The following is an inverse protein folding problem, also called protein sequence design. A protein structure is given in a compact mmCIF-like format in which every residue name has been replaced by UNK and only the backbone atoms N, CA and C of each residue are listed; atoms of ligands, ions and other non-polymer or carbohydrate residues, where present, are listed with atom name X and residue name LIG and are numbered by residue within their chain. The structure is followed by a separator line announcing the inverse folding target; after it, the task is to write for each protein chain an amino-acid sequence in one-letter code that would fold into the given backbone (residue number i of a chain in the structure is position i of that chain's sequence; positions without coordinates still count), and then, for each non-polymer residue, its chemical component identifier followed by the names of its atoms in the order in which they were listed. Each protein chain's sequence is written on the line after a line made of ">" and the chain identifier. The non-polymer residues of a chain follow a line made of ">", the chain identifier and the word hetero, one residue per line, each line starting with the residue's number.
data_IF_439578475830
#
_entry.id   IF_439578475830
#
_cell.length_a   1.000
_cell.length_b   1.000
_cell.length_c   1.000
_cell.angle_alpha   90.00
_cell.angle_beta   90.00
_cell.angle_gamma   90.00
#
_symmetry.space_group_name_H-M   'P 1'
#
loop_
_entity.id
_entity.type
_entity.pdbx_description
1 polymer ?
#
# COMPACT_ATOMS: atom_id res chain seq x y z
N UNK A 1 -8.03 14.48 16.70
CA UNK A 1 -7.96 13.78 18.00
C UNK A 1 -7.04 12.72 17.28
N UNK A 2 -5.81 13.21 16.96
CA UNK A 2 -4.53 12.47 16.32
C UNK A 2 -3.59 12.09 17.48
N UNK A 3 -3.51 13.10 18.42
CA UNK A 3 -3.01 12.87 19.40
C UNK A 3 -2.96 11.94 20.62
N UNK A 4 -3.23 10.75 20.65
CA UNK A 4 -3.17 9.26 21.21
C UNK A 4 -2.27 9.17 21.86
N UNK A 5 -1.09 9.65 21.67
CA UNK A 5 0.24 9.25 22.18
C UNK A 5 0.27 8.22 23.76
N UNK A 6 -0.36 8.82 24.54
CA UNK A 6 -0.66 8.32 25.95
C UNK A 6 -1.40 6.72 25.71
N UNK A 7 -1.93 7.06 24.60
CA UNK A 7 -2.98 5.33 24.60
C UNK A 7 -2.12 4.50 23.45
N UNK A 8 -2.00 4.60 22.66
CA UNK A 8 -1.39 4.03 21.51
C UNK A 8 -1.44 2.68 21.59
N UNK A 9 -0.30 2.59 22.99
CA UNK A 9 -0.37 0.68 22.73
C UNK A 9 -1.22 0.16 23.61
N UNK A 10 -2.34 0.92 23.69
CA UNK A 10 -3.43 0.02 24.30
C UNK A 10 -4.83 0.09 23.15
N UNK A 11 -4.69 0.35 21.94
CA UNK A 11 -5.51 0.18 21.10
C UNK A 11 -5.49 -0.87 19.89
N UNK A 12 -4.11 -1.37 19.84
CA UNK A 12 -4.25 -2.57 19.22
C UNK A 12 -2.68 -3.45 19.82
N UNK A 13 -2.16 -4.41 18.93
CA UNK A 13 -0.85 -5.05 19.64
C UNK A 13 0.36 -4.70 18.88
N UNK A 14 0.82 -4.38 19.71
CA UNK A 14 2.53 -3.48 19.02
C UNK A 14 3.28 -4.58 18.83
N UNK A 15 4.49 -4.60 17.82
CA UNK A 15 4.92 -5.19 17.32
C UNK A 15 5.91 -6.40 18.30
N UNK A 16 6.27 -6.37 19.89
CA UNK A 16 7.01 -6.88 20.60
C UNK A 16 5.76 -7.93 21.32
N UNK A 17 4.51 -7.57 21.67
CA UNK A 17 3.35 -8.55 21.52
C UNK A 17 3.12 -9.11 20.42
N UNK A 18 3.06 -8.87 19.16
CA UNK A 18 2.61 -9.72 18.06
C UNK A 18 4.27 -10.71 17.69
N UNK A 19 5.39 -10.38 17.91
CA UNK A 19 6.26 -11.39 18.04
C UNK A 19 5.94 -12.82 18.88
N UNK A 20 5.92 -11.86 19.89
CA UNK A 20 5.88 -12.91 21.02
C UNK A 20 4.41 -14.18 20.58
N UNK A 21 3.36 -13.30 19.97
CA UNK A 21 1.93 -14.38 19.25
C UNK A 21 3.26 -14.93 18.36
N UNK A 22 3.56 -15.00 17.47
CA UNK A 22 4.08 -15.37 16.78
C UNK A 22 5.20 -16.35 16.93
N UNK A 23 5.56 -15.88 17.87
CA UNK A 23 6.67 -17.42 18.81
C UNK A 23 5.91 -18.83 19.22
N UNK A 24 5.16 -18.10 19.57
CA UNK A 24 4.40 -19.00 20.66
C UNK A 24 3.46 -19.49 20.16
N UNK A 25 2.66 -19.64 18.46
CA UNK A 25 1.87 -20.26 17.72
C UNK A 25 2.88 -20.60 16.08
N UNK A 26 4.41 -20.29 16.54
CA UNK A 26 4.71 -20.91 15.36
C UNK A 26 4.67 -20.32 13.88
N UNK A 27 4.04 -18.76 13.82
CA UNK A 27 4.41 -18.01 12.41
C UNK A 27 5.36 -16.84 12.25
N UNK A 28 5.51 -16.59 11.05
CA UNK A 28 6.68 -15.62 10.49
C UNK A 28 6.19 -14.36 10.60
N UNK A 29 6.92 -13.57 11.60
CA UNK A 29 6.83 -12.29 12.34
C UNK A 29 6.74 -11.21 11.37
N UNK A 30 7.45 -11.62 10.09
CA UNK A 30 7.89 -10.61 9.04
C UNK A 30 6.75 -10.99 8.08
N UNK A 31 5.95 -12.03 7.93
CA UNK A 31 4.95 -12.19 7.23
C UNK A 31 3.43 -11.23 8.34
N UNK A 32 3.53 -11.19 9.36
CA UNK A 32 2.57 -10.48 10.47
C UNK A 32 2.80 -8.80 9.52
N UNK A 33 4.03 -8.32 9.79
CA UNK A 33 4.72 -7.07 9.83
C UNK A 33 3.90 -6.01 8.50
N UNK A 34 4.55 -6.86 7.27
CA UNK A 34 3.48 -6.82 6.14
C UNK A 34 2.29 -6.81 5.58
N UNK A 35 1.79 -8.09 6.16
CA UNK A 35 -0.02 -7.41 6.14
C UNK A 35 -0.53 -6.45 7.36
N UNK A 36 0.05 -6.65 8.80
CA UNK A 36 -1.14 -5.82 9.21
C UNK A 36 -0.20 -4.65 10.18
N UNK A 37 0.60 -4.42 10.43
CA UNK A 37 1.48 -3.61 10.60
C UNK A 37 1.18 -2.16 9.97
N UNK A 38 1.63 -1.18 10.36
CA UNK A 38 1.38 0.39 9.71
C UNK A 38 0.70 1.38 10.24
N UNK A 39 0.32 1.17 11.63
CA UNK A 39 -0.63 2.48 12.25
C UNK A 39 0.16 3.18 13.15
N UNK A 40 0.52 3.76 12.18
CA UNK A 40 2.03 4.65 13.34
C UNK A 40 1.24 5.81 13.80
N UNK A 41 0.90 5.54 14.96
CA UNK A 41 0.39 6.84 16.33
C UNK A 41 1.60 7.67 16.80
N UNK A 42 2.52 7.21 16.40
CA UNK A 42 3.99 8.32 17.15
C UNK A 42 5.13 7.56 16.50
N UNK A 43 6.13 8.17 16.18
CA UNK A 43 7.78 7.79 15.73
C UNK A 43 8.02 6.57 16.11
N UNK A 44 7.72 6.27 17.67
CA UNK A 44 8.04 5.07 18.40
C UNK A 44 6.82 4.05 18.16
N UNK A 45 5.79 4.46 17.81
CA UNK A 45 5.34 3.05 18.05
C UNK A 45 4.22 2.72 16.99
N UNK A 46 4.58 1.78 16.22
CA UNK A 46 3.36 1.07 15.38
C UNK A 46 2.63 0.03 15.81
N UNK A 47 1.43 -0.33 14.82
CA UNK A 47 0.31 -0.65 15.58
C UNK A 47 -0.17 -2.02 14.58
N UNK A 48 -0.41 -3.24 15.28
CA UNK A 48 -1.41 -4.38 14.21
C UNK A 48 -2.91 -4.30 14.73
N UNK A 49 -3.56 -3.90 13.88
CA UNK A 49 -4.97 -4.74 14.10
C UNK A 49 -5.14 -6.07 14.59
N UNK A 50 -5.35 -5.65 15.92
CA UNK A 50 -5.45 -7.43 16.52
C UNK A 50 -6.34 -8.36 16.00
N UNK A 51 -7.45 -8.14 15.42
CA UNK A 51 -8.80 -8.68 14.74
C UNK A 51 -8.20 -9.61 13.46
N UNK A 52 -7.00 -8.92 13.36
CA UNK A 52 -6.28 -9.41 11.49
C UNK A 52 -5.21 -10.77 12.50
N UNK A 53 -4.48 -9.86 13.22
CA UNK A 53 -3.52 -10.93 13.98
C UNK A 53 -4.03 -11.75 14.18
N UNK A 54 -5.14 -11.84 15.17
CA UNK A 54 -5.84 -13.76 15.96
C UNK A 54 -6.62 -14.11 14.94
N UNK A 55 -7.08 -13.47 13.65
CA UNK A 55 -7.89 -14.55 12.93
C UNK A 55 -6.83 -14.95 12.13
N UNK A 56 -5.91 -14.63 11.69
CA UNK A 56 -4.45 -14.70 11.00
C UNK A 56 -4.04 -16.23 11.31
N UNK A 57 -3.81 -16.03 12.55
CA UNK A 57 -2.91 -17.03 13.67
C UNK A 57 -4.11 -18.18 13.66
N UNK A 58 -5.71 -18.18 14.07
CA UNK A 58 -6.14 -18.74 14.38
C UNK A 58 -6.97 -20.09 12.93
N UNK A 59 -6.78 -19.35 11.67
CA UNK A 59 -6.74 -19.68 10.65
C UNK A 59 -5.24 -20.03 9.64
N UNK A 60 -4.22 -20.00 10.33
CA UNK A 60 -3.13 -20.05 10.00
C UNK A 60 -2.61 -19.93 8.53
N UNK A 61 -3.46 -18.56 8.12
CA UNK A 61 -3.32 -18.45 6.56
C UNK A 61 -3.58 -16.99 6.69
N UNK A 62 -2.61 -15.68 6.08
CA UNK A 62 -2.84 -14.46 6.09
C UNK A 62 -3.66 -13.92 5.24
N UNK A 63 -4.72 -12.86 5.59
CA UNK A 63 -5.73 -12.85 4.57
C UNK A 63 -6.41 -11.17 5.39
N UNK A 64 -7.53 -10.56 4.51
CA UNK A 64 -8.22 -9.45 4.67
C UNK A 64 -9.09 -10.09 5.61
N UNK A 65 -9.21 -9.83 7.41
CA UNK A 65 -10.09 -10.19 8.13
C UNK A 65 -10.67 -8.94 8.49
N UNK A 66 -10.21 -7.67 8.71
CA UNK A 66 -10.95 -6.08 9.28
C UNK A 66 -11.69 -5.98 8.13
N UNK A 67 -11.43 -6.15 6.95
CA UNK A 67 -12.48 -5.47 5.82
C UNK A 67 -14.05 -6.37 5.85
N UNK A 68 -13.68 -7.36 5.87
CA UNK A 68 -15.05 -8.28 6.18
C UNK A 68 -16.14 -7.61 7.34
N UNK A 69 -15.82 -6.84 7.61
CA UNK A 69 -17.32 -6.11 8.61
C UNK A 69 -18.20 -4.64 7.74
N UNK A 70 -18.12 -4.52 6.63
CA UNK A 70 -18.72 -4.07 5.38
C UNK A 70 -18.48 -2.45 5.14
N UNK A 71 -17.49 -2.12 5.97
CA UNK A 71 -16.55 -1.13 5.77
C UNK A 71 -16.42 -0.56 4.01
N UNK A 72 -15.96 -2.01 2.97
CA UNK A 72 -15.32 -1.68 1.94
C UNK A 72 -16.78 -0.88 0.99
N UNK A 73 -17.56 -1.36 0.98
CA UNK A 73 -18.71 -0.43 -0.06
C UNK A 73 -18.43 1.09 0.63
N UNK A 74 -18.29 1.41 1.52
CA UNK A 74 -17.78 2.77 1.82
C UNK A 74 -16.84 3.59 1.10
N UNK A 75 -15.66 2.93 1.07
CA UNK A 75 -14.03 2.66 0.36
C UNK A 75 -14.44 3.43 -0.63
N UNK A 76 -15.24 2.45 -1.87
CA UNK A 76 -15.80 2.89 -3.11
C UNK A 76 -16.05 3.87 -3.15
N UNK A 77 -17.50 4.13 -2.51
CA UNK A 77 -17.88 5.84 -2.94
C UNK A 77 -17.26 6.83 -2.41
N UNK A 78 -16.43 6.63 -1.67
CA UNK A 78 -15.19 7.72 -1.76
C UNK A 78 -14.40 8.33 -2.73
N UNK A 79 -13.82 6.93 -2.62
CA UNK A 79 -12.66 7.11 -3.94
C UNK A 79 -13.28 7.31 -5.17
N UNK A 80 -14.52 6.99 -5.48
CA UNK A 80 -14.68 7.26 -7.10
C UNK A 80 -15.64 8.76 -7.09
N UNK A 81 -15.18 9.96 -6.04
CA UNK A 81 -15.78 11.07 -5.84
C UNK A 81 -14.81 11.49 -7.06
N UNK A 82 -15.55 13.16 -7.79
CA UNK A 82 -14.61 13.42 -8.99
C UNK A 82 -14.47 14.53 -8.63
N UNK A 83 -12.77 14.51 -7.27
CA UNK A 83 -12.15 15.74 -6.90
C UNK A 83 -10.66 15.65 -8.02
N UNK A 84 -10.54 16.78 -8.25
CA UNK A 84 -9.20 16.96 -8.74
C UNK A 84 -7.87 16.13 -8.17
N UNK A 85 -7.41 15.68 -8.68
CA UNK A 85 -6.28 14.47 -8.42
C UNK A 85 -6.51 13.65 -7.76
N UNK A 86 -7.96 12.96 -7.04
CA UNK A 86 -7.98 12.18 -6.39
C UNK A 86 -7.61 10.82 -6.90
N UNK A 87 -8.10 10.81 -8.45
CA UNK A 87 -7.33 9.34 -8.91
C UNK A 87 -6.27 8.93 -9.33
N UNK A 88 -5.33 9.92 -9.45
CA UNK A 88 -4.00 9.77 -9.60
C UNK A 88 -2.95 9.58 -8.16
N UNK A 89 -3.73 10.57 -6.84
CA UNK A 89 -3.44 9.73 -5.62
C UNK A 89 -3.70 8.43 -5.41
N UNK A 90 -5.08 7.93 -5.47
CA UNK A 90 -5.34 6.58 -5.62
C UNK A 90 -4.46 5.51 -6.39
N UNK A 91 -3.88 5.95 -7.60
CA UNK A 91 -2.76 4.91 -8.47
C UNK A 91 -1.51 5.00 -7.47
N UNK A 92 -1.07 6.42 -7.10
CA UNK A 92 0.45 6.33 -6.26
C UNK A 92 0.38 5.50 -4.97
N UNK A 93 -0.98 5.71 -4.22
CA UNK A 93 -1.26 4.58 -2.95
C UNK A 93 -1.08 3.75 -3.00
N UNK A 94 -2.02 3.02 -4.12
CA UNK A 94 -1.75 1.18 -4.52
C UNK A 94 -0.47 1.53 -5.00
N UNK A 95 0.62 2.17 -5.26
CA UNK A 95 2.02 1.23 -5.89
C UNK A 95 3.13 1.57 -4.99
N UNK A 96 2.65 2.02 -3.54
CA UNK A 96 3.09 1.86 -2.35
C UNK A 96 3.65 3.20 -1.94
N UNK A 97 3.62 4.54 -2.31
CA UNK A 97 4.00 5.97 -2.18
C UNK A 97 3.20 6.26 -1.10
N UNK A 98 3.52 7.24 -0.39
CA UNK A 98 2.27 8.56 0.20
C UNK A 98 2.01 9.98 -0.73
N UNK A 99 1.24 10.45 -0.76
CA UNK A 99 0.44 11.44 -1.07
C UNK A 99 0.46 12.91 0.00
N UNK A 100 0.75 14.13 -0.39
CA UNK A 100 0.31 15.16 0.71
C UNK A 100 -1.14 15.22 0.83
N UNK A 101 -1.68 15.44 1.80
CA UNK A 101 -2.86 15.84 2.32
C UNK A 101 -2.34 16.75 3.55
N UNK A 102 -3.82 17.95 3.33
CA UNK A 102 -3.75 18.51 4.81
C UNK A 102 -5.25 18.22 5.47
N UNK A 103 -5.12 17.58 6.42
CA UNK A 103 -5.84 17.53 7.67
C UNK A 103 -6.91 18.62 8.12
N UNK A 104 -6.06 19.66 8.31
CA UNK A 104 -6.36 20.53 8.77
C UNK A 104 -7.62 21.54 8.40
N UNK A 105 -7.98 21.18 7.31
CA UNK A 105 -9.63 21.66 6.52
C UNK A 105 -10.54 21.03 7.08
N UNK A 106 -10.46 20.18 7.34
CA UNK A 106 -11.46 18.61 7.48
C UNK A 106 -12.81 19.28 8.30
N UNK A 107 -13.63 19.65 8.52
CA UNK A 107 -14.84 20.08 9.54
C UNK A 107 -15.21 19.06 10.34
N UNK A 108 -14.93 17.67 10.48
CA UNK A 108 -16.03 16.79 11.13
C UNK A 108 -17.09 16.25 10.64
N UNK A 109 -17.84 17.31 9.90
CA UNK A 109 -19.04 16.81 9.34
C UNK A 109 -19.53 16.03 8.08
N UNK A 110 -20.16 14.95 8.11
CA UNK A 110 -20.07 13.83 7.47
C UNK A 110 -20.84 14.30 5.90
N UNK A 111 -21.25 15.45 6.14
CA UNK A 111 -23.13 15.46 5.06
C UNK A 111 -22.19 16.01 4.05
N UNK A 112 -20.75 17.01 4.05
CA UNK A 112 -20.52 17.04 2.59
C UNK A 112 -18.96 17.59 2.56
N UNK A 113 -18.02 16.32 1.59
CA UNK A 113 -16.89 16.88 1.20
C UNK A 113 -16.79 17.52 0.43
N UNK A 114 -15.68 18.95 0.32
CA UNK A 114 -15.53 19.81 -0.33
C UNK A 114 -14.05 19.45 -1.58
N UNK A 115 -13.22 18.77 -1.05
CA UNK A 115 -11.53 18.54 -1.09
C UNK A 115 -11.91 16.90 -1.00
N UNK A 116 -10.46 16.65 -1.91
CA UNK A 116 -10.02 15.09 -1.89
C UNK A 116 -9.53 15.47 -0.38
N UNK A 117 -8.69 15.98 -0.16
CA UNK A 117 -8.38 16.18 1.24
C UNK A 117 -8.93 15.85 2.38
N UNK A 118 -10.43 16.40 2.40
CA UNK A 118 -11.30 16.05 3.00
C UNK A 118 -11.58 14.70 3.42
N UNK A 119 -11.66 14.02 1.89
CA UNK A 119 -12.02 12.51 1.31
C UNK A 119 -10.70 11.65 1.81
N UNK A 120 -9.61 12.39 2.25
CA UNK A 120 -8.64 11.47 2.51
C UNK A 120 -8.17 11.32 4.34
N UNK A 121 -8.65 13.03 4.68
CA UNK A 121 -8.82 12.75 6.06
C UNK A 121 -9.74 11.69 6.81
N UNK A 122 -10.98 11.65 6.16
CA UNK A 122 -12.15 10.91 6.64
C UNK A 122 -12.00 9.30 6.59
N UNK A 123 -11.14 8.89 5.69
CA UNK A 123 -9.95 7.36 5.47
C UNK A 123 -8.89 7.10 6.28
N UNK A 124 -8.17 8.47 6.86
CA UNK A 124 -7.09 8.31 7.79
C UNK A 124 -7.89 7.91 9.33
N UNK A 125 -9.23 8.52 9.41
CA UNK A 125 -10.06 8.04 10.66
C UNK A 125 -10.69 7.07 10.62
N UNK A 126 -11.16 6.84 9.15
CA UNK A 126 -11.25 5.05 9.33
C UNK A 126 -10.29 3.99 9.18
N UNK A 127 -9.30 4.11 9.35
CA UNK A 127 -8.51 3.34 9.08
C UNK A 127 -7.66 2.98 8.39
N UNK A 128 -8.52 3.31 7.27
CA UNK A 128 -7.95 3.07 5.39
C UNK A 128 -6.77 3.29 4.99
N UNK A 129 -6.04 4.90 5.62
CA UNK A 129 -5.11 4.96 5.43
C UNK A 129 -4.39 5.75 6.61
N UNK A 130 -3.16 5.63 6.78
CA UNK A 130 -2.09 6.19 7.94
C UNK A 130 -1.85 7.40 7.23
N UNK A 131 -1.37 8.59 8.16
CA UNK A 131 -0.69 9.69 8.07
C UNK A 131 0.52 9.79 8.73
N UNK A 132 1.40 10.56 8.41
CA UNK A 132 2.91 10.90 8.46
C UNK A 132 2.61 12.41 8.80
N UNK A 133 2.50 12.53 10.32
CA UNK A 133 3.13 13.88 10.66
C UNK A 133 3.58 14.67 10.33
N UNK A 134 4.80 14.59 10.60
CA UNK A 134 5.95 14.94 9.82
C UNK A 134 6.43 15.38 8.56
N UNK A 135 5.74 14.25 7.48
CA UNK A 135 5.81 14.62 6.14
C UNK A 135 4.62 15.45 5.60
N UNK A 136 3.34 15.78 6.27
CA UNK A 136 1.82 16.08 6.04
C UNK A 136 1.09 14.97 5.12
N UNK A 137 2.14 13.90 5.12
CA UNK A 137 1.46 12.77 3.79
C UNK A 137 0.51 11.43 4.59
N UNK A 138 -0.33 10.94 3.51
CA UNK A 138 -1.18 9.98 3.87
C UNK A 138 -0.53 8.50 2.73
N UNK A 139 -0.61 6.99 3.31
CA UNK A 139 -0.50 6.51 2.53
C UNK A 139 -1.23 4.81 2.81
N UNK A 140 -1.68 3.89 2.16
CA UNK A 140 -1.98 2.50 2.60
C UNK A 140 -0.94 2.03 3.27
N UNK A 141 -1.54 1.85 4.72
CA UNK A 141 -1.17 0.96 5.77
C UNK A 141 -0.38 0.02 5.27
N UNK A 142 -0.98 -1.03 4.82
CA UNK A 142 -0.53 -2.63 5.05
C UNK A 142 -1.18 -3.22 3.65
N UNK A 143 -0.42 -4.56 3.59
CA UNK A 143 -1.28 -5.21 2.22
C UNK A 143 -2.31 -5.57 2.19
N UNK A 144 -3.05 -5.83 4.07
CA UNK A 144 -4.55 -5.80 4.11
C UNK A 144 -5.42 -5.06 3.88
N UNK A 145 -5.22 -3.90 3.66
CA UNK A 145 -5.35 -2.78 3.33
C UNK A 145 -5.24 -2.13 1.87
N UNK A 146 -4.13 -2.56 1.28
CA UNK A 146 -4.31 -2.41 -0.08
C UNK A 146 -4.91 -3.20 -0.89
N UNK A 147 -5.05 -4.61 -0.82
CA UNK A 147 -6.25 -5.61 -1.07
C UNK A 147 -7.58 -4.94 -0.86
N UNK A 148 -7.82 -4.32 -0.23
CA UNK A 148 -9.05 -3.90 -0.49
C UNK A 148 -9.40 -2.47 -1.14
N UNK A 149 -8.07 -1.57 -0.94
CA UNK A 149 -8.57 -0.41 -2.57
C UNK A 149 -8.10 -0.78 -3.82
N UNK A 150 -7.82 -2.06 -3.99
CA UNK A 150 -7.51 -2.75 -5.05
C UNK A 150 -8.84 -3.59 -5.61
N UNK A 151 -9.41 -4.13 -4.78
CA UNK A 151 -11.05 -4.21 -5.17
C UNK A 151 -12.16 -3.24 -4.86
N UNK A 152 -11.36 -2.17 -4.51
CA UNK A 152 -12.38 -1.39 -4.65
C UNK A 152 -12.95 -0.43 -6.05
N UNK A 153 -11.63 -0.53 -6.51
CA UNK A 153 -11.47 -0.16 -7.70
C UNK A 153 -11.63 -0.75 -8.86
N UNK A 154 -11.53 -2.18 -8.57
CA UNK A 154 -11.47 -2.95 -9.64
C UNK A 154 -12.83 -3.07 -10.86
N UNK A 155 -14.00 -2.72 -10.20
CA UNK A 155 -14.97 -2.65 -11.02
C UNK A 155 -15.33 -1.07 -11.39
N UNK A 156 -14.52 -0.16 -10.98
CA UNK A 156 -14.35 1.06 -11.68
C UNK A 156 -13.98 1.27 -12.68
N UNK A 157 -14.74 1.76 -14.25
CA UNK A 157 -13.76 1.86 -15.61
C UNK A 157 -12.75 2.68 -15.42
N UNK A 158 -13.10 3.72 -14.55
CA UNK A 158 -12.03 4.92 -13.86
C UNK A 158 -10.57 4.54 -14.09
N UNK A 159 -10.59 3.24 -13.39
CA UNK A 159 -8.96 2.34 -12.80
C UNK A 159 -8.72 0.98 -14.04
N UNK A 160 -9.74 1.20 -14.63
CA UNK A 160 -9.67 0.23 -15.76
C UNK A 160 -7.99 -0.48 -16.25
N UNK A 161 -7.21 1.06 -16.76
CA UNK A 161 -6.38 0.70 -17.35
C UNK A 161 -4.99 0.43 -15.95
N UNK A 162 -5.19 0.91 -14.82
CA UNK A 162 -4.72 0.41 -13.60
C UNK A 162 -4.51 -1.24 -13.23
N UNK A 163 -6.14 -1.67 -13.77
CA UNK A 163 -6.17 -2.99 -13.36
C UNK A 163 -5.65 -3.86 -14.49
N UNK A 164 -5.75 -3.38 -15.87
CA UNK A 164 -5.03 -4.19 -16.58
C UNK A 164 -3.24 -4.61 -16.36
N UNK A 165 -2.64 -3.27 -16.01
CA UNK A 165 -1.30 -3.34 -15.31
C UNK A 165 -1.08 -4.60 -14.05
N UNK A 166 -2.15 -4.56 -13.35
CA UNK A 166 -2.21 -5.17 -12.37
C UNK A 166 -1.85 -6.21 -12.30
N UNK A 167 -3.07 -6.85 -13.17
CA UNK A 167 -3.49 -8.34 -13.79
C UNK A 167 -2.58 -8.78 -14.62
N UNK A 168 -1.49 -7.88 -15.23
CA UNK A 168 -0.11 -8.46 -16.21
C UNK A 168 1.14 -8.36 -15.46
N UNK A 169 1.12 -8.12 -14.20
CA UNK A 169 2.20 -8.31 -13.38
C UNK A 169 3.06 -9.22 -13.15
N UNK A 170 2.20 -10.75 -13.29
CA UNK A 170 2.49 -11.82 -12.52
C UNK A 170 3.59 -12.58 -13.91
N UNK A 171 2.82 -11.89 -15.05
CA UNK A 171 3.36 -12.12 -16.40
C UNK A 171 4.99 -11.51 -16.03
N UNK A 172 4.66 -10.43 -15.71
CA UNK A 172 6.11 -9.47 -15.86
C UNK A 172 6.66 -10.34 -14.82
N UNK A 173 6.50 -10.47 -13.99
CA UNK A 173 7.36 -11.12 -12.73
C UNK A 173 8.47 -12.52 -13.10
N UNK A 174 7.35 -12.83 -14.06
CA UNK A 174 7.76 -14.49 -13.85
C UNK A 174 8.68 -14.53 -15.59
N UNK A 175 8.31 -13.14 -16.31
CA UNK A 175 9.84 -12.98 -17.33
C UNK A 175 10.64 -12.24 -17.05
N UNK A 176 10.71 -11.39 -15.85
CA UNK A 176 12.17 -11.10 -15.45
C UNK A 176 12.68 -12.11 -14.99
N UNK A 177 11.94 -13.33 -13.96
CA UNK A 177 12.99 -13.91 -13.49
C UNK A 177 13.62 -15.28 -14.47
N UNK A 178 12.90 -15.66 -15.32
CA UNK A 178 13.07 -15.87 -16.91
C UNK A 178 14.36 -15.32 -17.61
N UNK A 179 14.77 -14.13 -17.84
CA UNK A 179 15.79 -13.03 -18.05
C UNK A 179 15.23 -13.07 -19.25
N UNK A 180 13.76 -12.69 -19.38
CA UNK A 180 13.54 -12.27 -20.84
C UNK A 180 13.05 -10.63 -21.06
N UNK A 181 14.48 -10.44 -21.44
CA UNK A 181 14.34 -8.63 -21.51
C UNK A 181 13.60 -7.81 -22.30
N UNK A 182 13.38 -8.55 -23.44
CA UNK A 182 12.22 -7.88 -24.48
C UNK A 182 10.80 -8.13 -23.96
N UNK A 183 10.55 -9.33 -23.25
CA UNK A 183 9.26 -9.12 -22.69
C UNK A 183 9.23 -8.33 -21.53
N UNK A 184 10.17 -7.98 -21.20
CA UNK A 184 10.32 -7.37 -19.44
C UNK A 184 9.91 -5.63 -20.22
N UNK A 185 10.80 -5.45 -20.83
CA UNK A 185 10.80 -3.83 -21.45
C UNK A 185 9.82 -3.67 -22.24
N UNK A 186 9.15 -4.59 -22.64
CA UNK A 186 7.77 -4.43 -23.12
C UNK A 186 6.51 -4.05 -22.23
N UNK A 187 6.90 -4.73 -21.51
CA UNK A 187 5.62 -4.37 -20.30
C UNK A 187 5.65 -3.29 -19.40
N UNK A 188 7.24 -3.16 -19.45
CA UNK A 188 7.26 -1.86 -18.39
C UNK A 188 7.13 -0.47 -19.46
N UNK A 189 7.20 -0.39 -20.41
CA UNK A 189 6.86 0.72 -21.33
C UNK A 189 5.18 0.78 -21.87
N UNK A 190 4.19 -0.11 -21.99
CA UNK A 190 3.28 0.13 -21.47
C UNK A 190 2.20 0.14 -20.77
N UNK A 191 3.60 -0.45 -19.16
CA UNK A 191 2.95 0.45 -17.83
C UNK A 191 3.22 1.93 -17.71
N UNK A 192 4.36 1.93 -18.05
CA UNK A 192 4.72 3.63 -18.22
C UNK A 192 3.91 4.53 -18.95
N UNK A 193 3.56 3.79 -19.95
CA UNK A 193 2.89 4.53 -20.91
C UNK A 193 1.28 4.82 -20.59
N UNK A 194 0.60 3.62 -19.47
CA UNK A 194 -1.02 4.07 -19.36
C UNK A 194 -0.76 4.96 -18.02
N UNK A 195 0.12 4.61 -17.40
CA UNK A 195 -0.05 5.22 -15.87
C UNK A 195 0.24 6.85 -15.77
N UNK A 196 1.06 7.38 -16.85
CA UNK A 196 1.76 8.82 -17.22
C UNK A 196 1.02 9.51 -17.95
N UNK A 197 0.32 10.51 -18.15
CA UNK A 197 -0.04 11.70 -18.85
C UNK A 197 1.31 12.41 -19.84
N UNK A 198 1.06 12.88 -20.58
CA UNK A 198 2.10 13.13 -21.64
C UNK A 198 2.90 14.53 -20.75
N UNK A 199 2.01 15.23 -19.42
CA UNK A 199 2.92 16.33 -19.11
C UNK A 199 3.94 15.61 -17.62
N UNK A 200 3.79 14.50 -17.46
CA UNK A 200 4.49 13.86 -16.31
C UNK A 200 5.42 12.62 -16.58
N UNK A 201 5.15 12.83 -18.04
CA UNK A 201 5.84 11.67 -18.53
C UNK A 201 7.50 11.25 -18.39
N UNK A 202 8.02 12.76 -17.96
CA UNK A 202 9.19 12.38 -17.79
C UNK A 202 9.95 12.36 -16.67
N UNK A 203 8.80 12.55 -15.61
CA UNK A 203 8.93 12.36 -14.02
C UNK A 203 9.16 11.17 -13.66
N UNK A 204 10.14 11.24 -12.70
CA UNK A 204 11.43 9.86 -11.92
C UNK A 204 10.07 9.24 -11.03
N UNK A 205 9.21 9.90 -10.26
CA UNK A 205 8.24 9.88 -9.41
C UNK A 205 7.43 8.97 -10.06
N UNK A 206 6.57 9.41 -11.20
CA UNK A 206 5.71 8.63 -12.11
C UNK A 206 6.35 7.10 -12.67
N UNK A 207 7.41 7.28 -13.21
CA UNK A 207 8.28 6.38 -13.86
C UNK A 207 8.17 5.06 -12.74
N UNK A 208 8.68 5.35 -11.40
CA UNK A 208 8.66 4.43 -10.27
C UNK A 208 7.71 4.11 -9.98
N UNK A 209 6.48 4.94 -9.63
CA UNK A 209 5.20 4.41 -9.58
C UNK A 209 4.13 3.26 -10.68
N UNK A 210 4.97 3.28 -12.09
CA UNK A 210 4.30 2.73 -13.05
C UNK A 210 5.59 1.58 -12.94
N UNK A 211 6.79 1.56 -12.36
CA UNK A 211 7.28 -0.17 -12.29
C UNK A 211 7.15 -0.52 -11.03
N UNK A 212 6.71 -0.12 -10.29
CA UNK A 212 6.05 -0.82 -8.71
C UNK A 212 4.51 -1.54 -8.95
N UNK A 213 3.98 -0.80 -9.56
CA UNK A 213 2.39 -0.98 -10.31
C UNK A 213 2.40 -2.60 -11.13
N UNK A 214 3.51 -1.88 -12.44
CA UNK A 214 3.50 -3.50 -13.15
C UNK A 214 4.72 -4.62 -12.35
N UNK A 215 5.27 -4.57 -11.04
CA UNK A 215 5.98 -5.51 -10.46
C UNK A 215 4.68 -5.69 -8.98
N UNK A 216 3.62 -5.31 -9.15
CA UNK A 216 2.77 -5.00 -7.88
C UNK A 216 2.75 -6.54 -7.52
N UNK A 217 2.29 -7.82 -8.51
CA UNK A 217 2.39 -9.49 -7.97
C UNK A 217 3.51 -10.27 -7.44
N UNK A 218 5.05 -8.96 -7.07
CA UNK A 218 6.06 -9.03 -6.99
C UNK A 218 5.88 -9.34 -5.25
N UNK A 219 5.17 -8.26 -4.53
CA UNK A 219 4.54 -8.12 -3.52
C UNK A 219 4.13 -9.67 -2.51
N UNK A 220 4.22 -10.48 -3.50
CA UNK A 220 3.20 -12.00 -2.86
C UNK A 220 4.62 -12.62 -2.51
N UNK A 221 5.87 -12.22 -2.86
CA UNK A 221 6.80 -13.35 -3.01
C UNK A 221 8.51 -12.64 -2.33
N UNK A 222 8.23 -10.91 -2.67
CA UNK A 222 9.36 -10.33 -2.70
C UNK A 222 9.28 -9.05 -1.72
N UNK A 223 10.39 -8.59 -0.86
CA UNK A 223 9.83 -7.37 -0.64
C UNK A 223 10.73 -6.19 -1.32
N UNK A 224 9.44 -5.01 -1.79
CA UNK A 224 10.04 -4.02 -2.95
C UNK A 224 10.54 -2.88 -2.06
N UNK A 225 11.76 -2.65 -2.53
CA UNK A 225 12.85 -1.42 -1.88
C UNK A 225 12.89 -0.43 -3.15
N UNK A 226 12.54 1.06 -2.66
CA UNK A 226 12.99 2.05 -3.62
C UNK A 226 14.24 2.71 -3.39
N UNK A 227 14.96 3.34 -4.28
CA UNK A 227 16.34 4.30 -3.59
C UNK A 227 16.91 3.37 -2.37
N UNK A 228 17.40 1.90 -2.45
CA UNK A 228 18.14 1.76 -1.48
C UNK A 228 19.49 1.35 -1.68
N UNK A 229 20.61 2.10 -0.95
CA UNK A 229 21.41 2.78 -1.24
C UNK A 229 22.36 1.59 -0.51
N UNK A 230 23.56 1.57 -1.60
CA UNK A 230 24.38 0.43 -2.62
C UNK A 230 25.69 0.29 -2.01
N UNK A 231 26.14 1.74 -1.18
CA UNK A 231 27.10 1.86 -1.02
C UNK A 231 28.10 3.43 -1.63
N UNK A 232 27.97 2.72 -2.89
CA UNK A 232 28.65 3.99 -3.95
C UNK A 232 27.33 4.87 -5.08
N UNK A 233 25.99 4.65 -4.44
CA UNK A 233 24.88 5.31 -5.53
C UNK A 233 24.14 4.58 -4.57
N UNK A 234 22.58 4.56 -5.20
CA UNK A 234 21.37 3.95 -5.05
C UNK A 234 20.94 3.09 -6.36
N UNK A 235 20.25 1.71 -5.60
CA UNK A 235 19.60 1.50 -6.94
C UNK A 235 18.31 1.38 -6.51
N UNK A 236 17.42 2.14 -7.79
CA UNK A 236 16.28 2.72 -8.05
C UNK A 236 14.93 1.50 -7.78
N UNK A 237 14.80 0.31 -8.15
CA UNK A 237 14.65 -0.58 -7.30
C UNK A 237 14.87 -1.76 -6.79
N UNK A 238 14.67 -2.27 -5.71
CA UNK A 238 15.18 -3.92 -5.50
C UNK A 238 14.21 -4.91 -4.92
N UNK A 239 14.09 -6.03 -4.96
CA UNK A 239 13.32 -7.02 -4.94
C UNK A 239 13.96 -7.92 -4.13
N UNK A 240 13.97 -7.64 -2.93
CA UNK A 240 14.52 -8.85 -2.15
C UNK A 240 13.23 -9.90 -1.54
N UNK A 241 14.01 -11.45 -1.82
CA UNK A 241 12.40 -12.37 -1.50
C UNK A 241 12.43 -12.88 -0.16
N UNK A 242 11.36 -13.31 0.40
CA UNK A 242 11.26 -14.02 1.34
C UNK A 242 11.57 -15.23 1.59
N UNK A 243 12.13 -15.94 1.25
CA UNK A 243 12.74 -17.29 0.65
C UNK A 243 13.84 -16.88 -0.18
N UNK A 244 14.66 -17.71 1.41
CA UNK A 244 16.31 -17.16 1.07
C UNK A 244 17.01 -18.21 -0.63
N UNK A 245 15.83 -18.77 -0.87
CA UNK A 245 16.14 -19.71 -2.17
C UNK A 245 15.73 -19.13 -3.41
N UNK A 246 14.93 -18.00 -3.19
CA UNK A 246 14.99 -17.12 -4.26
C UNK A 246 15.94 -15.86 -4.79
N UNK A 247 16.31 -15.51 -6.20
CA UNK A 247 17.36 -14.47 -6.57
C UNK A 247 16.27 -12.88 -5.74
N UNK A 248 17.62 -12.16 -5.32
CA UNK A 248 17.46 -10.85 -5.11
C UNK A 248 17.28 -10.44 -6.79
N UNK A 249 16.64 -9.41 -7.20
CA UNK A 249 16.80 -8.37 -8.36
C UNK A 249 17.22 -7.07 -7.88
N UNK A 250 17.95 -6.28 -8.97
CA UNK A 250 18.21 -5.35 -8.77
C UNK A 250 17.83 -4.42 -10.33
#
# INVERSE_FOLDING_TARGET
>A
MLDAAQFASHVGFTAEETKALCEQYGCDFAEFQRWYDGYKLSDEVSLFNPKSVTSSISRKRMGSYWSATGSFEALKDYILMDFEGIRQDVVTMISGDSVEVDVGSFLNTLDKFESKDDVFTYLIHLGYLNYNFEDKTCCIPNEEVRQEWVRSVKLSPDYKKLMEIINASKKLLDATVEGNEEAVAKALDAAHTEVTNPLTYNDEHCFQSAICLAYFYANTRYTLFKELPTGKGYADLVLIPYLPNIPAMV
#
